data_IF_906585703346
#
_entry.id   IF_906585703346
#
_cell.length_a   1.000
_cell.length_b   1.000
_cell.length_c   1.000
_cell.angle_alpha   90.00
_cell.angle_beta   90.00
_cell.angle_gamma   90.00
#
_symmetry.space_group_name_H-M   'P 1'
#
loop_
_entity.id
_entity.type
_entity.pdbx_description
1 polymer ?
#
# COMPACT_ATOMS: atom_id res chain seq x y z
N UNK A 1 18.29 9.73 4.46
CA UNK A 1 18.55 9.35 2.86
C UNK A 1 17.13 9.17 3.04
N UNK A 2 17.23 7.52 3.17
CA UNK A 2 16.19 6.98 3.40
C UNK A 2 14.32 7.57 4.44
N UNK A 3 15.03 7.66 5.09
CA UNK A 3 13.97 8.51 6.50
C UNK A 3 13.89 9.65 5.25
N UNK A 4 14.39 10.23 5.14
CA UNK A 4 13.78 11.43 4.38
C UNK A 4 12.74 11.22 3.14
N UNK A 5 13.51 10.22 2.89
CA UNK A 5 13.19 9.98 1.48
C UNK A 5 11.60 9.03 2.24
N UNK A 6 11.52 8.51 3.37
CA UNK A 6 10.33 8.28 4.21
C UNK A 6 9.66 8.93 4.29
N UNK A 7 9.48 10.42 5.13
CA UNK A 7 9.24 11.41 5.46
C UNK A 7 8.36 12.54 4.22
N UNK A 8 8.55 12.75 3.22
CA UNK A 8 8.22 13.54 2.24
C UNK A 8 7.50 12.30 1.69
N UNK A 9 7.17 10.66 0.93
CA UNK A 9 6.62 10.06 0.54
C UNK A 9 5.64 9.99 1.06
N UNK A 10 5.73 9.98 2.78
CA UNK A 10 4.62 9.50 3.72
C UNK A 10 3.23 10.36 3.85
N UNK A 11 3.22 11.54 3.94
CA UNK A 11 2.40 12.75 3.51
C UNK A 11 1.96 12.56 1.91
N UNK A 12 2.65 12.43 1.33
CA UNK A 12 2.48 12.74 -0.23
C UNK A 12 1.31 11.31 -1.11
N UNK A 13 1.54 10.14 -0.52
CA UNK A 13 0.95 8.88 -0.40
C UNK A 13 -0.39 9.13 -0.06
N UNK A 14 -0.23 9.46 1.97
CA UNK A 14 -1.38 9.21 2.40
C UNK A 14 -2.65 10.57 1.31
N UNK A 15 -2.08 11.48 0.97
CA UNK A 15 -3.28 12.55 0.57
C UNK A 15 -3.81 11.63 -0.77
N UNK A 16 -2.59 10.89 -1.41
CA UNK A 16 -3.12 10.58 -2.74
C UNK A 16 -4.52 9.41 -2.70
N UNK A 17 -3.85 8.45 -1.29
CA UNK A 17 -4.77 7.08 -0.32
C UNK A 17 -6.12 8.17 -0.30
N UNK A 18 -5.93 9.16 0.36
CA UNK A 18 -7.35 9.57 0.47
C UNK A 18 -7.93 10.09 -0.33
N UNK A 19 -7.38 10.80 -1.54
CA UNK A 19 -7.70 11.43 -2.63
C UNK A 19 -8.40 10.18 -3.37
N UNK A 20 -7.85 9.09 -3.76
CA UNK A 20 -8.54 7.39 -4.05
C UNK A 20 -9.75 7.23 -3.55
N UNK A 21 -9.21 6.64 -2.33
CA UNK A 21 -10.69 6.32 -1.68
C UNK A 21 -12.28 7.39 -1.55
N UNK A 22 -12.16 8.73 -1.56
CA UNK A 22 -13.08 9.63 -1.81
C UNK A 22 -13.30 9.67 -3.05
N UNK A 23 -12.38 9.14 -3.87
CA UNK A 23 -13.23 8.81 -5.65
C UNK A 23 -13.95 7.77 -5.48
N UNK A 24 -13.24 6.71 -4.78
CA UNK A 24 -14.49 5.12 -4.60
C UNK A 24 -15.95 5.70 -4.44
N UNK A 25 -15.85 5.68 -3.41
CA UNK A 25 -17.31 6.48 -2.87
C UNK A 25 -17.73 7.26 -3.68
N UNK A 26 -17.96 8.89 -4.45
CA UNK A 26 -18.41 8.80 -5.47
C UNK A 26 -18.95 8.29 -6.93
N UNK A 27 -17.85 7.08 -7.62
CA UNK A 27 -17.97 6.06 -8.22
C UNK A 27 -18.89 4.94 -7.49
N UNK A 28 -19.31 4.54 -6.56
CA UNK A 28 -20.07 3.67 -6.38
C UNK A 28 -21.41 4.69 -6.08
N UNK A 29 -21.74 5.69 -5.51
CA UNK A 29 -23.04 6.59 -5.68
C UNK A 29 -23.36 6.79 -6.86
N UNK A 30 -22.37 7.11 -7.63
CA UNK A 30 -23.10 7.41 -8.79
C UNK A 30 -23.32 6.15 -9.55
N UNK A 31 -22.94 4.84 -9.57
CA UNK A 31 -22.93 3.83 -10.34
C UNK A 31 -24.30 3.45 -9.55
N UNK A 32 -24.77 3.49 -8.27
CA UNK A 32 -26.16 3.43 -7.60
C UNK A 32 -27.41 4.17 -7.92
N UNK A 33 -26.96 5.56 -7.52
CA UNK A 33 -28.35 6.71 -8.14
C UNK A 33 -28.14 6.56 -9.87
N UNK A 34 -27.57 5.92 -10.92
CA UNK A 34 -27.67 6.17 -12.19
C UNK A 34 -28.24 4.69 -13.13
N UNK A 35 -27.92 3.32 -12.21
CA UNK A 35 -28.76 2.37 -12.26
C UNK A 35 -30.04 1.82 -12.92
N UNK A 36 -30.72 3.80 -12.86
CA UNK A 36 -32.03 2.85 -12.88
C UNK A 36 -32.81 3.92 -14.51
N UNK A 37 -32.23 4.41 -15.23
CA UNK A 37 -31.83 5.37 -16.49
C UNK A 37 -31.92 4.70 -17.65
N UNK A 38 -32.83 4.99 -18.55
CA UNK A 38 -33.03 4.10 -20.34
C UNK A 38 -31.57 3.94 -21.17
N UNK A 39 -30.00 4.51 -20.62
CA UNK A 39 -29.08 4.47 -20.91
C UNK A 39 -27.84 3.38 -20.31
N UNK A 40 -28.58 2.10 -19.72
CA UNK A 40 -27.86 1.38 -18.89
C UNK A 40 -26.48 1.08 -19.51
N UNK A 41 -25.92 0.86 -20.76
CA UNK A 41 -24.91 0.47 -21.68
C UNK A 41 -24.13 1.51 -21.41
N UNK A 42 -24.37 2.87 -21.67
CA UNK A 42 -23.15 3.88 -21.35
C UNK A 42 -22.72 3.71 -20.31
N UNK A 43 -23.76 4.01 -19.35
CA UNK A 43 -23.37 3.94 -17.81
C UNK A 43 -22.54 3.23 -17.36
N UNK A 44 -22.76 1.78 -17.44
CA UNK A 44 -21.90 0.57 -17.54
C UNK A 44 -20.29 0.56 -17.77
N UNK A 45 -20.66 1.32 -18.94
CA UNK A 45 -19.03 1.55 -20.02
C UNK A 45 -18.34 2.18 -19.17
N UNK A 46 -18.97 3.63 -18.63
CA UNK A 46 -18.26 5.06 -18.09
C UNK A 46 -17.75 4.10 -16.42
N UNK A 47 -18.97 3.69 -15.97
CA UNK A 47 -18.57 3.18 -14.63
C UNK A 47 -17.46 1.97 -14.38
N UNK A 48 -17.43 1.60 -15.56
CA UNK A 48 -16.35 -0.03 -15.49
C UNK A 48 -15.08 1.30 -16.08
N UNK A 49 -14.38 1.89 -17.09
CA UNK A 49 -13.46 2.94 -17.42
C UNK A 49 -12.86 3.60 -16.00
N UNK A 50 -13.89 4.49 -15.36
CA UNK A 50 -13.64 4.74 -13.64
C UNK A 50 -13.20 4.11 -12.65
N UNK A 51 -13.72 2.63 -12.88
CA UNK A 51 -13.11 1.61 -11.83
C UNK A 51 -12.03 1.37 -11.80
N UNK A 52 -11.50 0.76 -13.26
CA UNK A 52 -10.49 0.57 -13.50
C UNK A 52 -9.03 1.86 -13.58
N UNK A 53 -9.48 3.18 -13.91
CA UNK A 53 -8.80 4.09 -13.57
C UNK A 53 -8.55 4.68 -11.92
N UNK A 54 -9.42 4.12 -11.38
CA UNK A 54 -9.49 3.89 -9.43
C UNK A 54 -8.17 3.28 -8.91
N UNK A 55 -8.58 1.57 -9.21
CA UNK A 55 -8.32 0.38 -8.89
C UNK A 55 -6.91 0.18 -9.08
N UNK A 56 -5.97 0.82 -10.37
CA UNK A 56 -4.57 -0.05 -10.98
C UNK A 56 -3.60 1.35 -10.45
N UNK A 57 -4.11 2.74 -9.76
CA UNK A 57 -3.03 3.69 -9.10
C UNK A 57 -3.21 3.42 -7.90
N UNK A 58 -4.54 2.74 -7.25
CA UNK A 58 -4.40 2.09 -5.99
C UNK A 58 -3.66 1.03 -5.92
N UNK A 59 -3.54 0.24 -6.87
CA UNK A 59 -2.35 -1.36 -7.05
C UNK A 59 -1.35 -0.76 -6.56
N UNK A 60 -1.21 -0.01 -7.83
CA UNK A 60 0.74 0.48 -7.59
C UNK A 60 0.88 1.73 -6.97
N UNK A 61 0.26 2.33 -6.12
CA UNK A 61 0.65 3.24 -4.70
C UNK A 61 0.91 2.09 -4.02
N UNK A 62 0.84 0.95 -3.67
CA UNK A 62 1.06 -0.23 -3.15
C UNK A 62 1.89 -1.00 -3.29
N UNK A 63 1.87 -0.97 -4.57
CA UNK A 63 3.27 -2.19 -5.19
C UNK A 63 4.37 -1.75 -5.49
N UNK A 64 4.45 -0.39 -5.06
CA UNK A 64 6.04 0.38 -5.80
C UNK A 64 6.79 0.45 -4.31
N UNK A 65 6.10 0.91 -3.18
CA UNK A 65 6.92 1.49 -2.23
C UNK A 65 7.40 0.15 -1.66
N UNK A 66 6.52 -0.74 -1.85
CA UNK A 66 6.66 -2.14 -1.09
C UNK A 66 7.98 -3.01 -1.75
N UNK A 67 8.50 -2.55 -3.02
CA UNK A 67 9.75 -2.97 -3.47
C UNK A 67 10.70 -2.71 -2.74
N UNK A 68 10.97 -1.84 -1.93
CA UNK A 68 11.89 -0.84 -1.23
C UNK A 68 12.23 -2.12 0.23
N UNK A 69 11.37 -2.13 0.77
CA UNK A 69 11.13 -3.10 2.13
C UNK A 69 11.33 -4.37 1.38
N UNK A 70 11.69 -5.02 0.17
CA UNK A 70 11.39 -6.31 0.12
C UNK A 70 12.92 -6.42 -0.58
N UNK A 71 13.42 -5.61 -1.38
CA UNK A 71 14.71 -5.56 -1.49
C UNK A 71 15.88 -5.20 -0.26
N UNK A 72 15.09 -4.25 0.66
CA UNK A 72 16.16 -4.66 2.21
C UNK A 72 16.16 -5.47 2.58
N UNK A 73 15.05 -6.61 2.98
CA UNK A 73 15.07 -7.93 3.03
C UNK A 73 15.72 -8.76 2.67
N UNK A 74 15.73 -8.48 1.27
CA UNK A 74 16.63 -9.35 0.72
C UNK A 74 17.91 -9.17 0.51
N UNK A 75 18.44 -7.96 1.42
CA UNK A 75 19.86 -7.36 1.53
C UNK A 75 20.18 -7.85 2.95
N UNK A 76 19.66 -7.63 3.72
CA UNK A 76 19.51 -8.26 5.19
C UNK A 76 20.26 -9.58 5.05
N UNK A 77 19.39 -10.61 3.99
CA UNK A 77 19.63 -11.93 3.86
C UNK A 77 21.34 -11.98 3.66
N UNK A 78 21.20 -11.42 2.61
CA UNK A 78 22.60 -11.16 1.47
C UNK A 78 23.48 -11.27 2.84
N UNK A 79 23.75 -10.01 4.04
CA UNK A 79 24.56 -9.97 4.56
C UNK A 79 24.91 -10.81 5.72
N UNK A 80 23.86 -11.27 6.23
CA UNK A 80 23.72 -12.31 7.18
C UNK A 80 24.48 -13.87 7.06
N UNK A 81 24.07 -14.02 5.73
CA UNK A 81 24.16 -15.38 5.21
C UNK A 81 26.18 -14.96 4.79
N UNK A 82 26.20 -14.41 4.56
CA UNK A 82 28.07 -13.76 4.18
C UNK A 82 28.87 -13.48 5.72
N UNK A 83 27.98 -12.84 6.48
CA UNK A 83 28.38 -13.03 8.02
C UNK A 83 28.56 -14.47 8.82
N UNK A 84 27.34 -15.13 8.44
CA UNK A 84 27.27 -16.94 9.09
C UNK A 84 28.57 -17.25 8.43
N UNK A 85 29.12 -17.08 7.03
CA UNK A 85 29.92 -17.80 6.32
C UNK A 85 31.73 -17.06 7.07
N UNK A 86 31.73 -16.02 7.54
CA UNK A 86 32.91 -15.13 7.68
C UNK A 86 33.04 -16.21 9.78
N UNK A 87 31.95 -15.87 9.95
CA UNK A 87 31.64 -16.77 11.50
C UNK A 87 32.09 -17.90 11.54
N UNK A 88 31.62 -18.79 10.58
CA UNK A 88 32.26 -20.54 10.40
C UNK A 88 33.56 -20.52 10.36
N UNK A 89 34.21 -19.75 9.24
CA UNK A 89 35.65 -19.99 8.90
C UNK A 89 36.30 -18.91 10.06
N UNK A 90 36.02 -19.12 11.32
CA UNK A 90 36.47 -18.12 12.14
C UNK A 90 37.54 -16.68 12.21
N UNK A 91 37.07 -15.78 11.20
CA UNK A 91 37.39 -14.52 10.55
C UNK A 91 36.39 -14.25 11.59
N UNK A 92 36.96 -13.40 13.21
CA UNK A 92 36.42 -12.43 13.86
C UNK A 92 36.74 -11.16 13.29
N UNK A 93 35.48 -10.07 12.61
CA UNK A 93 35.49 -9.00 12.49
C UNK A 93 35.81 -7.89 14.23
N UNK A 94 37.24 -7.06 13.86
CA UNK A 94 37.08 -6.53 14.72
C UNK A 94 36.11 -5.57 15.39
N UNK A 95 34.67 -4.87 14.96
CA UNK A 95 33.82 -4.48 15.40
C UNK A 95 32.76 -5.74 15.50
N UNK A 96 32.72 -6.77 15.94
CA UNK A 96 31.59 -7.21 16.09
C UNK A 96 30.00 -6.78 16.70
N UNK A 97 30.54 -6.16 17.35
CA UNK A 97 29.43 -5.17 18.03
C UNK A 97 28.04 -4.51 16.69
N UNK A 98 29.20 -4.05 16.08
CA UNK A 98 28.28 -2.85 15.10
C UNK A 98 28.33 -4.37 13.81
N UNK A 99 28.13 -5.41 13.49
CA UNK A 99 27.54 -6.73 12.90
C UNK A 99 26.47 -7.05 13.68
N UNK A 100 26.86 -7.36 14.90
CA UNK A 100 25.74 -7.48 15.25
C UNK A 100 24.39 -6.56 15.60
N UNK A 101 24.67 -5.07 15.82
CA UNK A 101 23.57 -4.38 15.69
C UNK A 101 22.98 -4.44 14.12
N UNK A 102 24.08 -4.47 12.86
CA UNK A 102 23.33 -4.92 11.21
C UNK A 102 22.60 -6.34 10.86
N UNK A 103 22.87 -6.88 11.97
CA UNK A 103 22.10 -8.11 11.69
C UNK A 103 20.88 -8.32 12.56
N UNK A 104 20.33 -7.14 13.58
CA UNK A 104 18.89 -7.04 14.08
C UNK A 104 17.89 -6.45 12.99
N UNK A 105 17.27 -7.82 13.05
CA UNK A 105 15.59 -7.63 12.08
C UNK A 105 15.00 -6.73 12.40
N UNK A 106 15.38 -5.13 11.54
CA UNK A 106 14.96 -3.83 11.55
C UNK A 106 13.44 -4.38 10.37
N UNK A 107 12.60 -4.43 10.72
CA UNK A 107 11.87 -4.62 9.50
C UNK A 107 11.30 -3.19 9.11
N UNK A 108 11.90 -3.18 7.98
CA UNK A 108 11.53 -1.76 7.28
C UNK A 108 10.41 -1.77 6.62
N UNK A 109 9.24 -0.63 7.07
CA UNK A 109 8.29 -0.89 6.30
C UNK A 109 7.93 0.86 6.00
N UNK A 110 7.30 0.73 4.48
CA UNK A 110 6.96 2.21 4.12
C UNK A 110 5.74 2.56 4.26
N UNK A 111 5.55 3.78 5.36
CA UNK A 111 4.54 4.14 5.66
C UNK A 111 3.69 5.73 5.45
N UNK A 112 2.29 5.72 5.45
CA UNK A 112 1.85 6.95 5.30
C UNK A 112 1.31 7.55 6.59
N UNK A 113 1.90 8.17 6.53
CA UNK A 113 1.86 9.23 8.22
C UNK A 113 1.44 8.13 9.16
N UNK A 114 2.15 7.05 8.92
CA UNK A 114 2.07 5.90 10.33
C UNK A 114 0.80 5.07 10.41
N UNK A 115 -0.31 5.61 9.63
CA UNK A 115 -1.46 5.16 9.47
C UNK A 115 -1.63 4.38 8.43
N UNK A 116 -1.43 4.47 6.99
CA UNK A 116 -1.28 3.63 6.15
C UNK A 116 0.42 2.81 5.52
N UNK A 117 -0.04 1.34 5.65
CA UNK A 117 1.29 0.60 5.56
C UNK A 117 1.10 0.05 3.71
N UNK A 118 2.30 0.47 3.22
CA UNK A 118 2.26 -0.07 1.83
C UNK A 118 2.63 -1.23 1.76
N UNK A 119 1.98 -2.16 2.17
CA UNK A 119 2.04 -3.41 1.34
C UNK A 119 1.29 -4.12 0.60
N UNK A 120 1.45 -5.14 0.12
CA UNK A 120 0.29 -6.10 -1.14
C UNK A 120 -0.59 -6.27 -0.41
N UNK A 121 -0.32 -7.26 1.04
CA UNK A 121 -1.62 -7.84 1.88
C UNK A 121 -2.09 -6.56 2.24
N UNK A 122 -2.46 -5.27 2.18
CA UNK A 122 -3.33 -4.70 2.86
C UNK A 122 -4.14 -4.22 1.80
N UNK A 123 -3.58 -4.16 0.34
CA UNK A 123 -4.23 -3.84 -0.75
C UNK A 123 -5.78 -4.25 -0.90
N UNK A 124 -6.33 -5.39 -0.30
CA UNK A 124 -7.52 -6.51 -0.66
C UNK A 124 -8.29 -5.74 1.10
N UNK A 125 -7.31 -5.36 1.91
CA UNK A 125 -8.55 -5.08 2.94
C UNK A 125 -8.58 -3.58 2.82
N UNK A 126 -7.90 -2.45 2.23
CA UNK A 126 -8.35 -1.05 1.53
C UNK A 126 -9.32 -1.33 0.54
N UNK A 127 -9.21 -2.22 -0.52
CA UNK A 127 -10.35 -2.28 -1.44
C UNK A 127 -11.88 -2.97 -0.03
N UNK A 128 -11.65 -4.00 0.45
CA UNK A 128 -12.77 -4.66 0.98
C UNK A 128 -13.06 -3.48 1.62
N UNK A 129 -12.63 -2.52 2.97
CA UNK A 129 -12.80 -1.23 3.56
C UNK A 129 -14.10 -0.17 2.96
N UNK A 130 -13.16 0.15 1.58
CA UNK A 130 -14.03 1.02 0.50
C UNK A 130 -14.88 0.68 0.34
N UNK A 131 -15.16 -0.95 -0.17
CA UNK A 131 -16.63 -1.81 -0.37
C UNK A 131 -17.62 -1.63 0.83
N UNK A 132 -16.95 -2.05 1.99
CA UNK A 132 -17.93 -2.15 2.97
C UNK A 132 -18.69 -0.74 3.04
N UNK A 133 -18.00 -0.13 3.63
CA UNK A 133 -18.32 1.60 4.22
C UNK A 133 -19.18 2.30 2.96
N UNK A 134 -18.11 1.57 2.02
CA UNK A 134 -19.17 2.80 0.78
C UNK A 134 -20.82 2.16 0.91
N UNK A 135 -20.75 0.78 0.48
CA UNK A 135 -22.16 0.31 0.43
C UNK A 135 -23.07 0.47 1.58
N UNK A 136 -22.44 0.27 2.91
CA UNK A 136 -22.76 1.11 4.04
C UNK A 136 -23.49 2.38 4.46
N UNK A 137 -22.71 3.60 3.69
CA UNK A 137 -23.19 4.89 4.05
C UNK A 137 -24.13 5.21 2.64
N UNK A 138 -24.43 4.31 1.59
CA UNK A 138 -25.46 4.21 1.21
C UNK A 138 -26.39 3.77 1.26
N UNK A 139 -26.77 2.68 1.64
CA UNK A 139 -27.55 1.63 2.42
C UNK A 139 -28.60 2.70 3.12
N UNK A 140 -27.45 3.78 4.34
CA UNK A 140 -28.61 4.07 4.52
C UNK A 140 -29.04 5.48 4.26
N UNK A 141 -28.89 5.89 2.99
CA UNK A 141 -29.04 6.98 2.39
C UNK A 141 -30.56 6.46 1.55
N UNK A 142 -30.50 5.11 1.35
CA UNK A 142 -31.59 4.42 0.65
C UNK A 142 -32.85 4.27 1.19
N UNK A 143 -32.58 4.19 2.19
CA UNK A 143 -33.02 4.24 4.02
C UNK A 143 -34.31 5.12 4.41
N UNK A 144 -33.62 6.48 3.84
CA UNK A 144 -34.43 8.03 4.47
C UNK A 144 -35.36 7.99 3.27
#
# INVERSE_FOLDING_TARGET
MLEELEANFSFVCFIACAGHFSYCFALLAHIMLYSFRENALTYLADSAINLINVVIPLILMFCIPEQIPLEMENLNKIIRCKYEMRASSGIVSENSTVEKLLLEEKIFVVSGCNLIFFRKSNILSVLGTALTYGLLLIGLEVRK
#
